data_IF_917085213924
#
_entry.id   IF_917085213924
#
_cell.length_a   1.000
_cell.length_b   1.000
_cell.length_c   1.000
_cell.angle_alpha   90.00
_cell.angle_beta   90.00
_cell.angle_gamma   90.00
#
_symmetry.space_group_name_H-M   'P 1'
#
loop_
_entity.id
_entity.type
_entity.pdbx_description
1 polymer ?
#
# COMPACT_ATOMS: atom_id res chain seq x y z
N UNK A 1 -39.74 -0.91 16.68
CA UNK A 1 -39.57 0.56 16.28
C UNK A 1 -38.82 0.32 15.13
N UNK A 2 -39.00 0.68 14.05
CA UNK A 2 -38.03 0.53 12.67
C UNK A 2 -36.88 1.54 13.09
N UNK A 3 -35.71 0.76 12.03
CA UNK A 3 -34.59 1.61 12.29
C UNK A 3 -34.63 2.43 10.79
N UNK A 4 -34.80 3.94 11.14
CA UNK A 4 -34.46 4.53 10.50
C UNK A 4 -32.94 5.04 10.19
N UNK A 5 -32.35 4.40 8.87
CA UNK A 5 -31.23 3.91 8.74
C UNK A 5 -30.72 5.47 8.87
N UNK A 6 -31.48 6.51 7.73
CA UNK A 6 -30.59 7.60 7.95
C UNK A 6 -30.41 8.86 9.03
N UNK A 7 -31.41 8.78 10.21
CA UNK A 7 -30.79 8.82 11.41
C UNK A 7 -30.16 8.04 12.27
N UNK A 8 -30.25 6.69 11.65
CA UNK A 8 -29.39 6.22 12.84
C UNK A 8 -27.64 6.47 12.34
N UNK A 9 -27.18 6.57 11.10
CA UNK A 9 -26.46 7.19 10.67
C UNK A 9 -26.00 8.77 10.93
N UNK A 10 -26.51 9.61 11.16
CA UNK A 10 -26.03 10.45 11.78
C UNK A 10 -25.96 10.81 13.12
N UNK A 11 -26.41 9.56 13.90
CA UNK A 11 -26.19 9.71 15.25
C UNK A 11 -24.79 8.38 15.48
N UNK A 12 -24.68 8.30 14.51
CA UNK A 12 -23.39 7.79 14.57
C UNK A 12 -22.04 8.28 14.29
N UNK A 13 -22.22 8.92 13.34
CA UNK A 13 -21.49 10.05 13.02
C UNK A 13 -21.41 10.81 14.13
N UNK A 14 -22.20 11.74 14.63
CA UNK A 14 -22.41 12.44 15.93
C UNK A 14 -21.63 11.50 17.28
N UNK A 15 -22.21 10.18 17.83
CA UNK A 15 -21.58 9.68 18.35
C UNK A 15 -20.08 9.82 17.91
N UNK A 16 -19.24 9.27 16.92
CA UNK A 16 -18.24 9.18 16.96
C UNK A 16 -17.57 10.13 16.62
N UNK A 17 -17.76 11.52 16.20
CA UNK A 17 -17.11 12.99 16.23
C UNK A 17 -16.65 13.38 17.73
N UNK A 18 -17.42 12.99 18.84
CA UNK A 18 -17.66 13.27 20.17
C UNK A 18 -16.61 12.38 20.85
N UNK A 19 -16.14 11.39 20.05
CA UNK A 19 -15.25 10.22 20.94
C UNK A 19 -16.06 8.88 21.26
N UNK A 20 -17.41 9.09 21.55
CA UNK A 20 -17.58 7.66 21.41
C UNK A 20 -18.40 7.00 20.87
N UNK A 21 -16.71 6.41 20.88
CA UNK A 21 -16.37 4.63 19.63
C UNK A 21 -17.37 3.86 19.72
N UNK A 22 -17.78 3.65 21.15
CA UNK A 22 -18.81 2.20 20.93
C UNK A 22 -19.84 2.24 21.00
N UNK A 23 -20.35 3.40 20.86
CA UNK A 23 -21.82 3.88 20.45
C UNK A 23 -21.87 3.97 19.01
N UNK A 24 -20.59 4.87 18.38
CA UNK A 24 -20.87 4.56 16.73
C UNK A 24 -20.92 3.70 15.91
N UNK A 25 -19.79 2.62 16.84
CA UNK A 25 -19.59 1.05 16.25
C UNK A 25 -21.04 0.21 16.47
N UNK A 26 -21.92 0.20 17.41
CA UNK A 26 -22.97 -0.29 17.64
C UNK A 26 -24.41 0.65 16.34
N UNK A 27 -23.91 1.28 16.42
CA UNK A 27 -25.06 2.04 15.30
C UNK A 27 -24.76 1.96 14.14
N UNK A 28 -22.99 1.96 13.66
CA UNK A 28 -22.56 1.64 11.99
C UNK A 28 -23.41 -0.03 12.01
N UNK A 29 -22.78 -0.92 13.15
CA UNK A 29 -23.35 -2.31 12.75
C UNK A 29 -24.78 -2.72 12.81
N UNK A 30 -25.78 -1.79 13.83
CA UNK A 30 -27.13 -1.65 13.15
C UNK A 30 -27.37 -1.53 11.94
N UNK A 31 -26.69 -0.59 11.54
CA UNK A 31 -27.27 -0.05 9.91
C UNK A 31 -26.96 -1.17 8.90
N UNK A 32 -25.37 -2.09 9.05
CA UNK A 32 -25.04 -3.10 8.12
C UNK A 32 -25.59 -4.46 8.49
N UNK A 33 -26.19 -4.63 9.83
CA UNK A 33 -26.60 -5.70 9.94
C UNK A 33 -28.10 -6.12 9.11
N UNK A 34 -28.92 -4.47 9.09
CA UNK A 34 -29.94 -4.60 7.83
C UNK A 34 -29.54 -4.51 6.37
N UNK A 35 -28.55 -3.63 6.04
CA UNK A 35 -27.69 -3.25 4.71
C UNK A 35 -26.27 -3.56 4.92
N UNK A 36 -26.15 -4.73 4.76
CA UNK A 36 -24.48 -5.14 4.44
C UNK A 36 -23.61 -4.35 3.80
N UNK A 37 -23.81 -3.87 2.93
CA UNK A 37 -23.35 -2.95 1.67
C UNK A 37 -23.97 -1.33 1.54
N UNK A 38 -24.34 -0.99 2.70
CA UNK A 38 -24.43 0.54 2.95
C UNK A 38 -23.30 1.13 3.26
N UNK A 39 -22.74 1.94 2.16
CA UNK A 39 -21.76 2.54 1.83
C UNK A 39 -21.06 3.63 2.53
N UNK A 40 -21.69 4.36 3.34
CA UNK A 40 -21.39 5.05 4.19
C UNK A 40 -21.38 4.60 5.94
N UNK A 41 -21.79 3.87 5.90
CA UNK A 41 -21.73 2.49 7.35
C UNK A 41 -20.60 1.87 7.00
N UNK A 42 -20.22 1.29 5.93
CA UNK A 42 -19.38 0.69 5.80
C UNK A 42 -18.12 1.57 5.62
N UNK A 43 -17.79 2.82 5.11
CA UNK A 43 -16.93 3.76 5.32
C UNK A 43 -16.51 4.05 6.56
N UNK A 44 -17.63 5.05 7.62
CA UNK A 44 -17.63 5.36 8.78
C UNK A 44 -17.18 4.45 9.98
N UNK A 45 -17.50 3.16 9.77
CA UNK A 45 -17.22 1.83 10.65
C UNK A 45 -15.92 1.81 9.86
N UNK A 46 -15.09 1.63 8.75
CA UNK A 46 -14.04 1.61 8.03
C UNK A 46 -12.84 2.77 8.90
N UNK A 47 -13.25 3.89 8.85
CA UNK A 47 -12.57 5.13 9.63
C UNK A 47 -12.60 4.41 11.19
N UNK A 48 -13.82 4.68 11.57
CA UNK A 48 -13.62 4.47 13.29
C UNK A 48 -12.37 3.04 13.76
N UNK A 49 -12.49 2.31 12.39
CA UNK A 49 -11.45 0.64 12.82
C UNK A 49 -10.14 1.27 12.74
N UNK A 50 -9.67 2.25 11.81
CA UNK A 50 -8.48 2.98 11.49
C UNK A 50 -8.26 3.47 12.69
N UNK A 51 -8.87 4.30 13.39
CA UNK A 51 -8.28 5.46 14.77
C UNK A 51 -8.36 4.64 15.88
N UNK A 52 -8.88 3.10 16.03
CA UNK A 52 -8.44 2.08 16.97
C UNK A 52 -7.34 1.47 16.29
N UNK A 53 -6.82 2.04 15.37
CA UNK A 53 -5.28 1.18 15.00
C UNK A 53 -5.70 -0.36 14.29
N UNK A 54 -6.81 -1.16 14.30
CA UNK A 54 -7.72 -1.88 13.52
C UNK A 54 -7.47 -2.00 12.18
N UNK A 55 -6.37 -1.76 11.58
CA UNK A 55 -6.23 -1.77 9.72
C UNK A 55 -7.25 -2.97 9.29
N UNK A 56 -6.69 -3.81 9.47
CA UNK A 56 -7.16 -5.22 8.92
C UNK A 56 -8.75 -5.11 8.39
N UNK A 57 -9.38 -4.62 10.11
CA UNK A 57 -10.60 -4.99 9.50
C UNK A 57 -11.47 -3.22 9.06
N UNK A 58 -10.53 -2.56 8.76
CA UNK A 58 -10.69 -1.65 8.27
C UNK A 58 -11.12 -1.53 6.74
N UNK A 59 -10.55 -2.72 6.06
CA UNK A 59 -9.98 -2.79 4.74
C UNK A 59 -11.13 -3.47 4.02
N UNK A 60 -11.73 -4.59 4.42
CA UNK A 60 -12.96 -5.17 4.05
C UNK A 60 -13.98 -4.10 3.89
N UNK A 61 -14.56 -3.32 5.04
CA UNK A 61 -14.88 -2.27 4.92
C UNK A 61 -14.95 -0.87 3.89
N UNK A 62 -14.20 -0.51 3.81
CA UNK A 62 -13.35 0.54 2.57
C UNK A 62 -13.32 -0.01 1.40
N UNK A 63 -12.98 -1.25 1.14
CA UNK A 63 -13.49 -2.19 -0.18
C UNK A 63 -14.83 -1.79 -0.91
N UNK A 64 -15.74 -2.45 0.53
CA UNK A 64 -17.05 -2.57 0.42
C UNK A 64 -17.71 -1.40 -0.52
N UNK A 65 -17.88 -0.11 0.50
CA UNK A 65 -17.90 1.27 -0.04
C UNK A 65 -17.18 1.93 -1.26
N UNK A 66 -16.19 1.37 -1.76
CA UNK A 66 -15.89 1.63 -3.19
C UNK A 66 -16.49 1.04 -4.29
N UNK A 67 -16.99 -0.42 -4.03
CA UNK A 67 -17.49 -0.97 -5.00
C UNK A 67 -18.97 -1.01 -4.83
N UNK A 68 -20.11 -0.50 -4.20
CA UNK A 68 -21.14 0.40 -3.80
C UNK A 68 -21.33 1.51 -4.34
N UNK A 69 -20.81 2.27 -4.17
CA UNK A 69 -20.70 3.97 -4.42
C UNK A 69 -18.74 4.56 -4.85
N UNK A 70 -18.48 3.98 -6.31
CA UNK A 70 -17.17 4.42 -6.47
C UNK A 70 -17.12 5.93 -7.39
N UNK A 71 -17.95 6.99 -6.93
CA UNK A 71 -18.06 7.97 -7.26
C UNK A 71 -17.39 9.01 -6.55
N UNK A 72 -17.57 8.65 -4.56
CA UNK A 72 -16.78 9.26 -3.90
C UNK A 72 -15.39 9.27 -3.58
N UNK A 73 -15.08 10.47 -3.49
CA UNK A 73 -13.07 10.54 -3.36
C UNK A 73 -13.43 10.17 -1.86
N UNK A 74 -13.83 10.60 -1.23
CA UNK A 74 -13.47 10.11 0.32
C UNK A 74 -13.45 8.74 0.60
N UNK A 75 -14.41 7.91 0.22
CA UNK A 75 -13.81 6.17 0.19
C UNK A 75 -12.62 5.93 -0.32
N UNK A 76 -11.73 6.36 -1.62
CA UNK A 76 -10.86 6.03 -2.27
C UNK A 76 -9.74 6.45 -1.45
N UNK A 77 -9.57 7.58 -0.95
CA UNK A 77 -8.82 8.09 0.38
C UNK A 77 -8.45 7.39 1.08
N UNK A 78 -9.55 7.13 1.97
CA UNK A 78 -9.35 6.05 3.38
C UNK A 78 -9.03 4.71 3.08
N UNK A 79 -9.23 4.13 1.90
CA UNK A 79 -8.66 3.13 1.84
C UNK A 79 -7.56 2.81 1.21
N UNK A 80 -7.04 3.92 0.10
CA UNK A 80 -5.64 3.98 0.10
C UNK A 80 -4.51 4.52 1.23
N UNK A 81 -5.23 5.09 2.37
CA UNK A 81 -4.54 5.41 3.61
C UNK A 81 -4.44 4.22 4.41
N UNK A 82 -5.37 2.95 4.52
CA UNK A 82 -5.23 2.23 5.40
C UNK A 82 -4.63 0.93 4.36
N UNK A 83 -4.71 1.01 3.50
CA UNK A 83 -3.73 -0.07 2.65
C UNK A 83 -2.10 1.20 3.30
N UNK A 84 -2.04 1.55 3.35
CA UNK A 84 -0.94 2.28 3.65
C UNK A 84 -0.25 2.09 5.14
N UNK A 85 -0.91 2.51 6.12
CA UNK A 85 -0.89 1.80 7.26
C UNK A 85 -0.49 0.34 7.48
N UNK A 86 -1.52 -0.73 6.64
CA UNK A 86 -1.21 -1.92 6.88
C UNK A 86 0.14 -2.04 6.37
N UNK A 87 1.16 -1.87 5.76
CA UNK A 87 1.95 -2.14 4.89
C UNK A 87 1.46 -2.52 3.22
N UNK A 88 0.60 -2.68 3.04
CA UNK A 88 0.10 -2.91 1.91
C UNK A 88 0.37 -2.22 0.49
N UNK A 89 1.48 -1.93 0.11
CA UNK A 89 1.73 -0.85 -0.55
C UNK A 89 1.46 -0.95 -2.23
N UNK A 90 1.77 -1.67 -2.50
CA UNK A 90 1.46 -2.29 -3.95
C UNK A 90 -0.36 -2.24 -3.97
N UNK A 91 -0.93 -2.51 -3.09
CA UNK A 91 -2.43 -2.99 -3.33
C UNK A 91 -2.69 -1.21 -3.13
N UNK A 92 -1.80 -0.27 -2.19
CA UNK A 92 -2.20 1.35 -1.99
C UNK A 92 -2.06 1.97 -3.52
N UNK A 93 -1.03 1.37 -4.66
CA UNK A 93 -0.52 1.92 -5.65
C UNK A 93 -1.96 1.81 -6.71
N UNK A 94 -2.31 0.42 -6.70
CA UNK A 94 -3.36 -0.27 -7.80
C UNK A 94 -4.64 0.69 -7.37
N UNK A 95 -4.90 0.74 -6.14
CA UNK A 95 -6.00 1.83 -6.07
C UNK A 95 -5.91 3.10 -5.99
N UNK A 96 -4.52 3.62 -6.16
CA UNK A 96 -4.56 5.03 -6.57
C UNK A 96 -4.63 5.18 -7.57
N UNK A 97 -4.21 4.34 -8.57
CA UNK A 97 -4.08 4.75 -10.29
C UNK A 97 -5.91 4.40 -10.63
N UNK A 98 -6.08 3.51 -9.81
CA UNK A 98 -7.74 3.42 -10.21
C UNK A 98 -8.73 4.66 -9.73
N UNK A 99 -8.47 5.14 -8.75
CA UNK A 99 -9.11 6.23 -8.57
C UNK A 99 -8.54 7.27 -9.35
N UNK A 100 -7.06 7.24 -9.42
CA UNK A 100 -6.76 8.79 -10.69
C UNK A 100 -7.41 8.27 -11.97
N UNK A 101 -7.75 6.85 -12.86
CA UNK A 101 -8.72 7.03 -13.74
C UNK A 101 -10.16 7.46 -13.52
N UNK A 102 -10.46 7.11 -12.26
CA UNK A 102 -12.20 7.68 -12.40
C UNK A 102 -12.41 8.97 -12.36
N UNK A 103 -10.81 9.79 -12.29
CA UNK A 103 -10.85 11.49 -12.37
C UNK A 103 -10.62 11.94 -10.84
N UNK A 104 -10.18 11.27 -10.29
CA UNK A 104 -9.43 12.60 -8.79
C UNK A 104 -8.45 12.12 -8.69
N UNK A 105 -7.88 13.46 -8.93
CA UNK A 105 -6.47 14.35 -9.12
C UNK A 105 -6.37 14.94 -8.21
N UNK A 106 -7.05 15.59 -6.99
CA UNK A 106 -7.03 16.48 -6.21
C UNK A 106 -5.63 16.61 -5.31
N UNK A 107 -5.20 17.58 -4.31
CA UNK A 107 -3.58 17.49 -3.30
C UNK A 107 -4.08 16.40 -2.68
N UNK A 108 -5.10 15.75 -2.01
CA UNK A 108 -4.98 14.87 -1.17
C UNK A 108 -4.42 13.18 -1.35
N UNK A 109 -4.73 13.45 -2.97
CA UNK A 109 -4.25 12.11 -3.92
C UNK A 109 -2.99 12.65 -4.13
N UNK A 110 -2.55 13.71 -4.52
CA UNK A 110 -1.00 13.76 -4.53
C UNK A 110 0.05 13.85 -3.46
N UNK A 111 -0.61 14.56 -2.02
CA UNK A 111 -0.04 13.74 -0.76
C UNK A 111 0.32 12.25 -0.68
N UNK A 112 -0.75 11.22 -1.02
CA UNK A 112 -0.93 9.42 -0.90
C UNK A 112 0.23 9.38 -1.72
N UNK A 113 -0.10 9.92 -3.26
CA UNK A 113 1.12 9.53 -3.80
C UNK A 113 2.58 9.50 -3.84
N UNK A 114 3.18 10.79 -3.37
CA UNK A 114 4.22 11.07 -2.49
C UNK A 114 4.50 10.11 -1.52
N UNK A 115 3.51 9.86 -0.50
CA UNK A 115 3.95 8.86 0.29
C UNK A 115 4.11 7.45 0.17
N UNK A 116 3.58 7.09 -1.13
CA UNK A 116 3.85 5.83 -1.42
C UNK A 116 5.11 5.98 -2.27
N UNK A 117 5.84 6.92 -3.00
CA UNK A 117 7.22 7.34 -3.73
C UNK A 117 7.91 7.12 -2.91
N UNK A 118 8.06 7.93 -2.04
CA UNK A 118 9.29 7.97 -0.23
C UNK A 118 9.00 6.95 -0.23
N UNK A 119 8.13 5.85 0.16
CA UNK A 119 8.24 4.58 0.41
C UNK A 119 8.88 3.57 -0.33
N UNK A 120 8.62 3.79 -1.43
CA UNK A 120 9.13 2.80 -2.43
C UNK A 120 10.97 3.84 -2.29
N UNK A 121 11.11 4.80 -2.46
CA UNK A 121 12.34 5.60 -2.43
C UNK A 121 13.20 4.63 -1.46
N UNK A 122 12.41 4.21 0.04
CA UNK A 122 13.32 3.56 1.17
C UNK A 122 13.65 1.64 1.06
N UNK A 123 12.89 1.76 0.13
CA UNK A 123 12.40 -0.30 0.25
C UNK A 123 13.20 -0.77 -1.27
N UNK A 124 13.15 0.52 -2.45
CA UNK A 124 14.31 -0.05 -3.58
C UNK A 124 15.38 0.94 -3.81
N UNK A 125 16.16 0.39 -4.78
CA UNK A 125 17.08 1.50 -4.69
C UNK A 125 16.88 2.51 -5.94
N UNK A 126 18.06 3.09 -5.73
CA UNK A 126 17.33 4.38 -6.93
C UNK A 126 17.49 4.21 -8.24
N UNK A 127 16.65 5.05 -8.69
CA UNK A 127 17.08 4.47 -10.57
C UNK A 127 18.53 4.70 -10.96
N UNK A 128 19.08 5.67 -10.17
CA UNK A 128 20.70 6.22 -10.55
C UNK A 128 21.50 4.89 -10.06
N UNK A 129 21.40 4.52 -9.14
CA UNK A 129 21.85 3.42 -8.39
C UNK A 129 22.15 2.20 -9.35
N UNK A 130 20.65 2.06 -9.89
CA UNK A 130 20.14 0.66 -11.05
C UNK A 130 21.24 1.15 -12.29
N UNK A 131 21.26 2.31 -12.56
CA UNK A 131 21.52 2.63 -14.22
C UNK A 131 23.28 2.36 -13.73
N UNK A 132 23.80 2.58 -12.98
CA UNK A 132 25.20 2.63 -12.68
C UNK A 132 25.55 1.00 -12.55
N UNK A 133 24.89 0.39 -11.77
CA UNK A 133 25.10 -0.99 -11.56
C UNK A 133 25.13 -1.68 -13.20
N UNK A 134 23.81 -1.20 -14.08
CA UNK A 134 24.02 -2.24 -15.15
C UNK A 134 25.04 -1.34 -16.17
N UNK A 135 25.61 -0.43 -16.16
CA UNK A 135 26.82 0.16 -16.46
C UNK A 135 27.93 -0.04 -16.30
N UNK A 136 28.21 -0.67 -15.62
CA UNK A 136 29.51 -1.23 -14.42
C UNK A 136 29.69 -2.44 -15.11
N UNK A 137 28.33 -3.36 -14.99
CA UNK A 137 28.20 -4.85 -15.21
C UNK A 137 28.49 -4.89 -16.97
N UNK A 138 27.68 -3.55 -17.71
CA UNK A 138 27.75 -3.59 -19.49
C UNK A 138 29.26 -3.90 -19.89
N UNK A 139 30.09 -2.57 -18.95
CA UNK A 139 31.29 -2.36 -19.42
C UNK A 139 33.04 -2.93 -19.03
N UNK A 140 32.33 -4.78 -18.49
CA UNK A 140 33.16 -5.57 -17.63
C UNK A 140 33.94 -5.11 -16.81
N UNK A 141 33.30 -3.97 -15.69
CA UNK A 141 33.85 -3.62 -14.38
C UNK A 141 33.22 -4.43 -13.70
N UNK A 142 33.68 -5.41 -13.57
CA UNK A 142 33.16 -6.43 -12.49
C UNK A 142 33.14 -6.44 -11.24
N UNK A 143 34.79 -5.95 -10.79
CA UNK A 143 34.67 -5.62 -9.29
C UNK A 143 33.83 -4.74 -8.87
N UNK A 144 33.38 -3.29 -9.04
CA UNK A 144 32.85 -2.60 -9.11
C UNK A 144 31.54 -3.21 -9.49
N UNK A 145 31.08 -3.20 -10.45
CA UNK A 145 29.66 -3.99 -10.27
C UNK A 145 29.54 -5.16 -8.90
N UNK A 146 30.05 -6.30 -8.28
CA UNK A 146 30.49 -6.99 -7.45
C UNK A 146 29.95 -5.64 -6.26
N UNK A 147 31.30 -5.47 -5.67
CA UNK A 147 30.52 -3.98 -5.08
C UNK A 147 29.33 -3.39 -4.52
N UNK A 148 29.13 -2.98 -5.94
CA UNK A 148 27.49 -2.09 -5.62
C UNK A 148 26.39 -3.23 -5.46
N UNK A 149 26.61 -4.38 -6.40
CA UNK A 149 25.27 -5.25 -5.79
C UNK A 149 25.54 -5.90 -5.02
N UNK A 150 26.73 -5.92 -4.46
CA UNK A 150 26.53 -6.38 -2.62
C UNK A 150 25.94 -5.44 -1.75
N UNK A 151 26.53 -3.77 -1.72
CA UNK A 151 25.77 -2.47 -1.24
C UNK A 151 24.34 -2.78 -1.13
N UNK A 152 23.50 -2.66 -2.62
CA UNK A 152 22.83 -2.89 -2.86
C UNK A 152 21.84 -4.47 -2.44
N UNK A 153 21.90 -4.72 -2.42
CA UNK A 153 21.47 -6.16 -2.16
C UNK A 153 21.54 -6.73 -0.06
N UNK A 154 22.34 -6.13 0.48
CA UNK A 154 22.05 -5.67 1.89
C UNK A 154 20.97 -4.23 2.13
N UNK A 155 21.11 -3.41 1.47
CA UNK A 155 20.37 -2.23 1.54
C UNK A 155 18.89 -2.63 1.48
N UNK A 156 18.60 -3.43 0.54
CA UNK A 156 17.12 -4.16 -0.58
C UNK A 156 17.36 -5.56 -0.27
N UNK A 157 17.21 -6.40 0.54
CA UNK A 157 17.11 -7.54 0.50
C UNK A 157 16.07 -8.16 -0.74
N UNK A 158 15.21 -7.99 -0.93
CA UNK A 158 13.90 -8.28 -1.89
C UNK A 158 14.03 -7.49 -3.07
N UNK A 159 14.97 -6.98 -3.88
CA UNK A 159 15.39 -6.45 -4.98
C UNK A 159 16.03 -7.46 -5.80
N UNK A 160 15.14 -8.08 -6.31
CA UNK A 160 15.06 -9.12 -7.33
C UNK A 160 16.26 -8.95 -8.52
N UNK A 161 16.10 -7.98 -9.26
CA UNK A 161 17.08 -7.01 -10.12
C UNK A 161 18.86 -7.01 -9.85
N UNK A 162 19.08 -6.36 -8.73
CA UNK A 162 20.53 -6.61 -7.51
C UNK A 162 20.90 -8.06 -7.49
N UNK A 163 20.17 -8.86 -7.12
CA UNK A 163 20.47 -10.67 -6.83
C UNK A 163 20.74 -11.20 -8.58
N UNK A 164 20.19 -10.53 -9.16
CA UNK A 164 20.23 -11.47 -11.03
C UNK A 164 21.46 -10.54 -11.26
N UNK A 165 22.40 -9.46 -11.56
CA UNK A 165 23.50 -9.06 -11.57
C UNK A 165 24.44 -9.35 -10.73
N UNK A 166 24.09 -9.38 -9.22
CA UNK A 166 25.28 -10.36 -8.52
C UNK A 166 25.27 -11.58 -8.68
N UNK A 167 24.71 -12.28 -8.72
CA UNK A 167 24.86 -13.66 -9.27
C UNK A 167 25.62 -14.03 -10.70
N UNK A 168 25.38 -13.11 -11.89
CA UNK A 168 25.62 -12.98 -13.44
C UNK A 168 27.24 -12.40 -13.25
N UNK A 169 27.63 -11.18 -12.21
CA UNK A 169 29.11 -11.18 -11.96
C UNK A 169 29.84 -11.90 -11.10
N UNK A 170 29.30 -13.03 -10.30
CA UNK A 170 29.92 -13.87 -9.67
C UNK A 170 30.39 -14.97 -10.42
N UNK A 171 29.42 -15.59 -11.63
CA UNK A 171 29.52 -16.56 -12.46
C UNK A 171 30.64 -16.07 -13.18
N UNK A 172 31.02 -14.86 -13.89
CA UNK A 172 31.45 -14.41 -15.08
C UNK A 172 33.42 -14.31 -14.05
N UNK A 173 33.19 -14.07 -12.84
CA UNK A 173 34.46 -13.88 -12.05
C UNK A 173 35.01 -15.39 -11.11
N UNK A 174 34.10 -16.49 -12.02
CA UNK A 174 34.40 -17.71 -11.74
C UNK A 174 34.28 -18.60 -10.19
N UNK A 175 33.56 -17.63 -9.64
CA UNK A 175 32.92 -17.93 -8.53
C UNK A 175 31.25 -18.46 -8.41
N UNK A 176 31.11 -20.03 -9.09
CA UNK A 176 29.90 -20.42 -10.03
C UNK A 176 28.90 -20.57 -8.97
N UNK A 177 29.41 -21.51 -7.68
CA UNK A 177 28.76 -21.34 -6.04
C UNK A 177 28.04 -19.97 -5.35
N UNK A 178 28.21 -19.24 -5.65
CA UNK A 178 28.35 -18.43 -4.80
C UNK A 178 27.05 -17.06 -5.78
N UNK A 179 27.63 -17.35 -7.32
CA UNK A 179 26.59 -16.91 -8.01
C UNK A 179 24.69 -17.51 -8.05
N UNK A 180 25.20 -19.05 -8.15
CA UNK A 180 24.20 -19.57 -7.77
C UNK A 180 23.00 -19.36 -7.24
N UNK A 181 23.43 -19.22 -5.67
CA UNK A 181 23.02 -18.89 -4.39
C UNK A 181 22.37 -17.21 -4.72
N UNK A 182 22.99 -16.43 -5.02
CA UNK A 182 23.09 -15.26 -5.29
C UNK A 182 21.57 -15.20 -6.60
N UNK A 183 21.60 -16.34 -7.31
CA UNK A 183 20.35 -16.00 -8.56
C UNK A 183 19.23 -17.09 -7.63
N UNK A 184 19.29 -17.96 -6.70
CA UNK A 184 18.20 -18.29 -6.34
C UNK A 184 17.69 -17.12 -5.18
N UNK A 185 18.13 -16.15 -4.80
CA UNK A 185 17.36 -15.25 -3.87
C UNK A 185 16.70 -14.42 -4.76
N UNK A 186 17.21 -14.51 -6.35
CA UNK A 186 16.43 -13.55 -7.21
C UNK A 186 15.44 -14.10 -7.83
N UNK A 187 14.39 -15.09 -7.13
CA UNK A 187 13.25 -15.36 -7.42
C UNK A 187 11.91 -15.29 -5.98
#
# INVERSE_FOLDING_TARGET
MELRIDETLQHGIAAHKEGNFKEAELLYRAILHKQPKHPDANHNLGVLSLSLNKCETALPLFKTAIEVNSKIEQFWLSYIDALIRANQYQKARSVLVQGKKKGFSGDKFNILSQKLNSVNNSLSPSQSQLKILLEHYQNGRYDETEKLAISITEQFPNHQFSWKILGAVLKQTGRISEGVVASQKAV
#
